data_IF_264195723454
#
_entry.id   IF_264195723454
#
_cell.length_a   1.000
_cell.length_b   1.000
_cell.length_c   1.000
_cell.angle_alpha   90.00
_cell.angle_beta   90.00
_cell.angle_gamma   90.00
#
_symmetry.space_group_name_H-M   'P 1'
#
loop_
_entity.id
_entity.type
_entity.pdbx_description
1 polymer ?
#
# COMPACT_ATOMS: atom_id res chain seq x y z
N UNK A 1 -10.67 76.72 2.76
CA UNK A 1 -12.32 76.21 3.49
C UNK A 1 -12.23 75.13 2.02
N UNK A 2 -12.22 73.69 1.77
CA UNK A 2 -12.42 72.77 2.47
C UNK A 2 -11.72 71.75 2.18
N UNK A 3 -11.00 71.07 2.59
CA UNK A 3 -10.14 69.43 2.62
C UNK A 3 -10.76 68.14 1.54
N UNK A 4 -10.35 67.31 0.91
CA UNK A 4 -9.63 66.11 1.18
C UNK A 4 -9.96 65.07 0.58
N UNK A 5 -9.09 64.34 0.71
CA UNK A 5 -8.09 63.27 0.00
C UNK A 5 -8.48 61.64 -1.33
N UNK A 6 -7.20 61.99 -1.19
CA UNK A 6 -6.61 61.04 -2.32
C UNK A 6 -7.24 59.68 -1.88
N UNK A 7 -7.46 58.83 -3.15
CA UNK A 7 -7.25 57.25 -2.86
C UNK A 7 -7.04 56.88 -4.14
N UNK A 8 -5.61 55.79 -4.16
CA UNK A 8 -4.76 55.50 -5.22
C UNK A 8 -5.85 53.82 -5.42
N UNK A 9 -5.83 53.40 -6.68
CA UNK A 9 -6.38 51.96 -7.07
C UNK A 9 -5.34 51.56 -7.20
N UNK A 10 -4.78 50.75 -6.89
CA UNK A 10 -3.87 49.24 -7.20
C UNK A 10 -5.04 48.45 -6.94
N UNK A 11 -5.19 48.00 -8.49
CA UNK A 11 -6.25 46.50 -8.71
C UNK A 11 -4.90 45.43 -8.65
N UNK A 12 -4.56 44.54 -7.54
CA UNK A 12 -3.94 43.47 -7.32
C UNK A 12 -4.79 42.28 -8.04
N UNK A 13 -4.70 42.01 -9.26
CA UNK A 13 -5.39 40.63 -9.36
C UNK A 13 -4.65 39.32 -9.14
N UNK A 14 -5.25 38.69 -8.15
CA UNK A 14 -4.75 37.42 -7.28
C UNK A 14 -4.72 36.28 -8.01
N UNK A 15 -3.99 36.27 -9.19
CA UNK A 15 -4.31 34.95 -9.97
C UNK A 15 -4.10 33.74 -8.56
N UNK A 16 -5.31 32.52 -8.82
CA UNK A 16 -5.21 31.82 -8.13
C UNK A 16 -5.17 30.63 -9.20
N UNK A 17 -3.53 29.98 -8.22
CA UNK A 17 -3.21 28.98 -8.91
C UNK A 17 -3.67 27.29 -8.19
N UNK A 18 -4.33 27.04 -8.95
CA UNK A 18 -5.47 25.64 -8.45
C UNK A 18 -4.46 24.50 -8.63
N UNK A 19 -3.48 24.22 -7.41
CA UNK A 19 -2.93 23.28 -7.20
C UNK A 19 -3.28 22.08 -7.33
N UNK A 20 -3.74 21.58 -8.32
CA UNK A 20 -4.42 20.00 -8.19
C UNK A 20 -2.91 18.93 -7.83
N UNK A 21 -3.03 18.48 -6.92
CA UNK A 21 -2.42 17.29 -6.06
C UNK A 21 -2.50 16.37 -7.10
N UNK A 22 -2.28 15.65 -7.75
CA UNK A 22 -2.23 14.10 -8.36
C UNK A 22 -1.98 13.86 -7.18
N UNK A 23 -3.52 12.77 -6.55
CA UNK A 23 -2.80 12.17 -5.82
C UNK A 23 -2.29 10.72 -6.40
N UNK A 24 -0.98 10.16 -5.80
CA UNK A 24 -0.66 9.16 -5.98
C UNK A 24 -1.00 7.90 -6.28
N UNK A 25 -1.66 7.38 -7.43
CA UNK A 25 -2.47 6.53 -7.34
C UNK A 25 -1.91 5.03 -6.24
N UNK A 26 -2.90 4.37 -5.70
CA UNK A 26 -2.59 3.84 -4.77
C UNK A 26 -2.01 2.04 -4.86
N UNK A 27 -0.99 1.72 -4.24
CA UNK A 27 0.09 0.66 -4.36
C UNK A 27 0.78 -0.06 -3.45
N UNK A 28 0.97 -1.28 -3.44
CA UNK A 28 1.47 -1.75 -2.40
C UNK A 28 2.59 -2.65 -2.95
N UNK A 29 3.68 -2.97 -2.49
CA UNK A 29 5.07 -3.22 -3.17
C UNK A 29 6.03 -3.52 -2.28
N UNK A 30 6.75 -4.57 -2.68
CA UNK A 30 8.09 -5.20 -2.07
C UNK A 30 9.29 -4.22 -1.57
N UNK A 31 9.78 -3.72 -0.46
CA UNK A 31 10.97 -3.17 -0.86
C UNK A 31 12.02 -4.09 -0.60
N UNK A 32 11.93 -5.45 -0.06
CA UNK A 32 12.95 -6.73 -0.18
C UNK A 32 12.24 -7.91 0.13
N UNK A 33 12.39 -8.66 -0.53
CA UNK A 33 13.45 -9.43 -1.52
C UNK A 33 12.50 -8.72 -2.81
N UNK A 34 13.83 -8.45 -3.47
CA UNK A 34 13.35 -8.05 -5.21
C UNK A 34 13.08 -9.10 -5.88
N UNK A 35 12.43 -8.72 -6.95
CA UNK A 35 11.91 -9.88 -8.16
C UNK A 35 13.12 -10.37 -8.37
N UNK A 36 12.96 -12.06 -8.56
CA UNK A 36 13.95 -12.89 -9.52
C UNK A 36 15.05 -13.04 -7.86
N UNK A 37 14.92 -12.49 -6.63
CA UNK A 37 16.09 -12.35 -5.69
C UNK A 37 16.43 -14.24 -5.44
N UNK A 38 17.89 -14.60 -5.22
CA UNK A 38 17.86 -15.53 -4.28
C UNK A 38 18.18 -15.31 -3.08
N UNK A 39 17.55 -15.95 -2.16
CA UNK A 39 17.48 -15.56 -0.97
C UNK A 39 17.67 -16.75 -0.13
N UNK A 40 18.08 -16.88 1.44
CA UNK A 40 18.08 -17.95 2.37
C UNK A 40 16.98 -17.43 3.49
N UNK A 41 16.21 -19.25 3.64
CA UNK A 41 15.90 -19.26 4.98
C UNK A 41 16.13 -18.66 6.24
N UNK A 42 15.30 -18.07 7.23
CA UNK A 42 14.28 -17.44 6.80
C UNK A 42 14.07 -16.36 5.70
N UNK A 43 13.25 -15.96 4.94
CA UNK A 43 13.16 -15.63 3.99
C UNK A 43 12.59 -13.78 4.91
N UNK A 44 13.44 -13.08 4.68
CA UNK A 44 13.17 -11.45 5.26
C UNK A 44 12.49 -10.98 4.09
N UNK A 45 11.19 -10.01 4.76
CA UNK A 45 9.95 -10.07 3.40
C UNK A 45 10.04 -8.21 4.23
N UNK A 46 9.90 -7.22 3.49
CA UNK A 46 9.72 -5.82 3.57
C UNK A 46 9.05 -5.50 3.08
N UNK A 47 8.03 -4.81 2.96
CA UNK A 47 7.07 -4.37 2.20
C UNK A 47 6.09 -2.73 2.05
N UNK A 48 5.90 -2.60 1.49
CA UNK A 48 5.01 -0.49 1.51
C UNK A 48 3.67 -0.26 1.17
N UNK A 49 3.15 0.55 1.23
CA UNK A 49 2.21 1.10 0.93
C UNK A 49 2.07 2.79 0.35
N UNK A 50 1.56 3.06 -0.84
CA UNK A 50 1.87 4.18 -1.01
C UNK A 50 0.30 5.10 -1.63
N UNK A 51 -0.15 6.07 -1.32
CA UNK A 51 -1.68 6.64 -1.95
C UNK A 51 -3.06 6.25 -0.98
N UNK A 52 -2.54 5.43 0.29
CA UNK A 52 -3.56 5.03 1.12
C UNK A 52 -2.77 4.90 2.50
N UNK A 53 -3.40 4.48 3.48
CA UNK A 53 -3.09 4.56 4.74
C UNK A 53 -3.27 3.01 5.51
N UNK A 54 -2.20 2.63 6.82
CA UNK A 54 -2.11 1.56 7.14
C UNK A 54 -3.08 1.62 8.43
N UNK A 55 -3.70 0.36 8.89
CA UNK A 55 -4.60 0.45 9.90
C UNK A 55 -4.58 -1.12 10.46
N UNK A 56 -4.74 -1.10 12.02
CA UNK A 56 -5.22 -2.86 12.22
C UNK A 56 -6.50 -3.33 11.71
N UNK A 57 -6.66 -4.55 11.76
CA UNK A 57 -7.28 -5.40 11.15
C UNK A 57 -8.55 -4.97 12.30
N UNK A 58 -10.25 -4.73 11.98
CA UNK A 58 -11.20 -4.18 12.46
C UNK A 58 -11.34 -2.50 12.52
N UNK A 59 -10.54 -1.83 12.20
CA UNK A 59 -10.76 -0.45 11.53
C UNK A 59 -11.60 -0.39 9.90
N UNK A 60 -12.38 0.57 10.30
CA UNK A 60 -13.24 0.66 9.37
C UNK A 60 -13.29 1.59 8.86
N UNK A 61 -12.23 2.65 8.68
CA UNK A 61 -11.81 3.98 8.11
C UNK A 61 -11.72 3.53 6.50
N UNK A 62 -12.55 4.53 5.96
CA UNK A 62 -12.50 4.31 4.32
C UNK A 62 -11.20 4.76 3.98
N UNK A 63 -10.44 3.75 2.78
CA UNK A 63 -9.30 3.63 2.18
C UNK A 63 -7.98 3.64 2.98
N UNK A 64 -8.39 2.79 4.09
CA UNK A 64 -7.35 2.41 4.66
C UNK A 64 -7.47 0.74 5.13
N UNK A 65 -6.26 0.01 4.86
CA UNK A 65 -6.32 -1.00 5.35
C UNK A 65 -4.95 -2.20 5.96
N UNK A 66 -4.92 -3.12 6.03
CA UNK A 66 -3.35 -3.74 6.11
C UNK A 66 -2.91 -4.69 5.24
N UNK A 67 -1.70 -5.04 5.16
CA UNK A 67 -0.95 -6.18 4.30
C UNK A 67 -1.31 -7.68 4.50
N UNK A 68 -1.57 -8.19 3.54
CA UNK A 68 -1.81 -9.98 3.42
C UNK A 68 -0.03 -10.32 2.44
N UNK A 69 0.23 -11.51 3.10
CA UNK A 69 1.05 -12.22 1.91
C UNK A 69 1.00 -13.33 1.47
N UNK A 70 0.21 -13.40 0.78
CA UNK A 70 0.17 -15.12 0.16
C UNK A 70 1.19 -15.82 -0.55
N UNK A 71 1.52 -16.64 -0.02
CA UNK A 71 2.73 -18.07 -0.78
C UNK A 71 2.26 -18.47 -1.52
N UNK A 72 2.72 -18.39 -2.75
CA UNK A 72 2.61 -19.13 -4.14
C UNK A 72 1.18 -19.07 -4.51
N UNK A 73 0.59 -17.81 -3.93
CA UNK A 73 -0.79 -18.06 -4.30
C UNK A 73 -1.02 -16.41 -5.28
N UNK A 74 -2.13 -16.50 -5.56
CA UNK A 74 -2.61 -15.35 -6.44
C UNK A 74 -3.32 -14.06 -6.04
N UNK A 75 -3.46 -13.25 -6.53
CA UNK A 75 -4.39 -12.23 -5.78
C UNK A 75 -5.80 -12.40 -5.64
N UNK A 76 -6.64 -12.37 -4.73
CA UNK A 76 -7.80 -12.68 -4.32
C UNK A 76 -8.15 -11.38 -5.22
N UNK A 77 -9.52 -11.90 -5.75
CA UNK A 77 -10.56 -10.46 -6.35
C UNK A 77 -10.75 -9.56 -5.63
N UNK A 78 -11.34 -8.66 -6.09
CA UNK A 78 -12.21 -7.12 -5.27
C UNK A 78 -13.32 -7.79 -3.93
N UNK A 79 -13.34 -7.38 -3.13
CA UNK A 79 -14.64 -7.73 -1.91
C UNK A 79 -14.45 -9.43 -1.54
N UNK A 80 -14.03 -10.27 -1.71
CA UNK A 80 -13.40 -11.51 -1.34
C UNK A 80 -12.23 -11.22 -0.36
N UNK A 81 -13.09 -12.06 0.64
CA UNK A 81 -12.03 -12.36 2.04
C UNK A 81 -11.14 -12.83 1.81
N UNK A 82 -9.80 -12.73 2.43
CA UNK A 82 -8.37 -13.12 1.74
C UNK A 82 -8.36 -13.79 3.12
N UNK A 83 -8.01 -15.37 2.80
CA UNK A 83 -8.53 -16.44 3.68
C UNK A 83 -7.00 -16.59 4.57
N UNK A 84 -6.83 -16.52 6.17
CA UNK A 84 -6.20 -16.59 7.03
C UNK A 84 -5.79 -17.74 6.90
N UNK A 85 -4.30 -18.73 6.18
CA UNK A 85 -3.92 -20.07 6.54
C UNK A 85 -2.36 -19.86 6.21
N UNK A 86 -1.67 -21.31 6.44
CA UNK A 86 0.01 -21.06 6.74
C UNK A 86 0.45 -20.15 5.42
N UNK A 87 -0.07 -20.80 4.30
CA UNK A 87 0.13 -19.83 2.65
C UNK A 87 -0.46 -18.74 2.64
N UNK A 88 -1.38 -17.94 3.60
CA UNK A 88 -1.65 -16.25 3.65
C UNK A 88 -2.01 -15.98 4.67
N UNK A 89 -0.96 -15.14 4.99
CA UNK A 89 -0.13 -14.54 5.81
C UNK A 89 -0.88 -12.97 6.61
N UNK A 90 -1.38 -12.72 7.15
CA UNK A 90 -2.34 -11.16 7.77
C UNK A 90 -1.30 -10.81 8.80
N UNK A 91 -1.38 -9.32 8.12
CA UNK A 91 -0.36 -8.52 9.16
C UNK A 91 -1.57 -7.41 9.25
N UNK A 92 -2.55 -7.98 10.44
CA UNK A 92 -3.54 -7.37 11.02
C UNK A 92 -3.09 -5.89 12.17
N UNK A 93 -1.73 -5.91 12.32
CA UNK A 93 -1.70 -4.80 13.54
C UNK A 93 -0.79 -3.66 12.50
N UNK A 94 -1.05 -3.52 11.50
CA UNK A 94 -0.17 -2.52 10.07
C UNK A 94 0.93 -3.08 9.99
N UNK A 95 1.81 -3.96 10.52
CA UNK A 95 3.11 -4.64 10.42
C UNK A 95 3.18 -4.13 8.67
N UNK A 96 4.93 -4.07 8.30
CA UNK A 96 5.57 -3.99 7.25
C UNK A 96 6.87 -4.60 6.91
N UNK A 97 6.90 -5.90 7.52
CA UNK A 97 7.73 -6.56 7.37
C UNK A 97 7.53 -8.32 8.27
N UNK A 98 8.39 -8.93 7.96
CA UNK A 98 7.97 -10.17 8.37
C UNK A 98 9.24 -11.44 8.08
N UNK A 99 9.66 -12.33 8.55
CA UNK A 99 10.57 -13.51 8.13
C UNK A 99 9.76 -14.97 8.24
N UNK A 100 9.53 -15.23 7.15
CA UNK A 100 8.96 -16.39 6.16
C UNK A 100 9.99 -17.73 6.32
N UNK A 101 9.27 -18.65 6.85
CA UNK A 101 10.41 -19.73 6.74
C UNK A 101 9.38 -20.62 5.45
N UNK A 102 10.48 -20.44 3.98
CA UNK A 102 10.17 -21.28 3.34
C UNK A 102 11.18 -22.33 2.89
N UNK A 103 10.71 -23.29 2.34
CA UNK A 103 11.52 -24.88 1.83
C UNK A 103 12.68 -24.22 0.44
N UNK A 104 13.53 -24.48 0.47
CA UNK A 104 14.52 -24.78 -0.61
C UNK A 104 13.68 -24.51 -2.01
N UNK A 105 13.98 -23.63 -3.31
CA UNK A 105 13.01 -24.04 -4.25
C UNK A 105 12.65 -22.55 -5.01
N UNK A 106 12.21 -22.56 -5.87
CA UNK A 106 11.24 -21.34 -6.38
C UNK A 106 10.12 -21.32 -5.66
N UNK A 107 9.77 -20.17 -5.41
CA UNK A 107 8.37 -19.44 -4.94
C UNK A 107 8.35 -18.16 -5.22
N UNK A 108 6.36 -17.92 -5.08
CA UNK A 108 5.97 -16.75 -5.68
C UNK A 108 5.53 -15.96 -4.31
N UNK A 109 5.59 -14.87 -4.17
CA UNK A 109 5.05 -14.33 -3.15
C UNK A 109 4.16 -12.98 -3.51
N UNK A 110 2.69 -12.97 -3.21
CA UNK A 110 1.71 -12.25 -3.79
C UNK A 110 1.52 -11.37 -2.43
N UNK A 111 1.87 -10.21 -2.11
CA UNK A 111 1.84 -8.88 -1.42
C UNK A 111 -0.02 -8.57 -2.01
N UNK A 112 -0.81 -8.28 -0.73
CA UNK A 112 -2.37 -7.61 -1.29
C UNK A 112 -2.52 -6.92 -0.16
N UNK A 113 -3.09 -5.96 -0.31
CA UNK A 113 -4.03 -5.14 0.49
C UNK A 113 -4.89 -5.60 0.70
N UNK A 114 -5.85 -5.90 2.22
CA UNK A 114 -6.93 -6.27 2.61
C UNK A 114 -7.87 -4.86 3.13
N UNK A 115 -8.87 -4.61 3.56
CA UNK A 115 -9.78 -3.82 4.36
C UNK A 115 -9.43 -3.97 5.69
N UNK A 116 -10.41 -3.20 6.79
CA UNK A 116 -10.43 -4.07 7.99
C UNK A 116 -11.20 -5.11 8.63
N UNK A 117 -12.19 -5.57 7.31
CA UNK A 117 -12.76 -6.96 7.31
C UNK A 117 -11.90 -8.10 6.69
N UNK A 118 -10.45 -7.85 6.43
CA UNK A 118 -9.96 -8.65 5.47
C UNK A 118 -10.46 -8.86 3.89
N UNK A 119 -11.20 -8.17 3.46
CA UNK A 119 -11.60 -7.62 1.83
C UNK A 119 -10.43 -7.19 1.24
N UNK A 120 -9.91 -8.05 0.19
CA UNK A 120 -9.27 -7.58 -0.57
C UNK A 120 -10.00 -6.08 -1.42
N UNK A 121 -8.70 -5.53 -1.62
CA UNK A 121 -9.12 -4.37 -2.45
C UNK A 121 -8.99 -4.37 -3.90
N UNK A 122 -9.04 -5.82 -4.41
CA UNK A 122 -8.48 -5.90 -5.75
C UNK A 122 -7.08 -6.55 -6.05
N UNK A 123 -7.00 -6.93 -7.34
CA UNK A 123 -5.61 -7.47 -7.71
C UNK A 123 -4.93 -6.02 -8.40
N UNK A 124 -5.34 -5.47 -8.46
CA UNK A 124 -5.41 -3.80 -8.61
C UNK A 124 -4.14 -3.73 -7.30
N UNK A 125 -4.37 -3.84 -6.16
CA UNK A 125 -3.66 -3.70 -4.93
C UNK A 125 -2.69 -4.59 -4.53
N UNK A 126 -2.15 -5.38 -5.14
CA UNK A 126 -1.32 -6.74 -5.11
C UNK A 126 -0.30 -6.07 -6.18
N UNK A 127 0.69 -6.81 -5.38
CA UNK A 127 2.10 -6.93 -6.02
C UNK A 127 2.54 -8.38 -5.90
N UNK A 128 2.82 -9.07 -6.91
CA UNK A 128 3.73 -10.40 -7.13
C UNK A 128 5.04 -10.43 -7.30
N UNK A 129 5.53 -10.94 -6.54
CA UNK A 129 7.30 -11.66 -6.72
C UNK A 129 7.64 -12.76 -7.07
N UNK A 130 8.58 -13.42 -7.48
CA UNK A 130 9.08 -14.73 -7.91
C UNK A 130 10.60 -14.40 -6.73
N UNK A 131 11.12 -15.72 -6.10
CA UNK A 131 11.94 -15.68 -5.32
C UNK A 131 12.96 -17.13 -5.57
N UNK A 132 13.78 -17.20 -5.42
CA UNK A 132 14.27 -18.41 -5.25
C UNK A 132 15.30 -18.50 -3.80
N UNK A 133 14.77 -19.59 -3.27
CA UNK A 133 15.43 -19.94 -1.76
C UNK A 133 16.23 -20.91 -1.98
N UNK A 134 17.48 -20.85 -1.29
CA UNK A 134 18.86 -21.68 -1.36
C UNK A 134 18.82 -22.77 -0.46
#
# INVERSE_FOLDING_TARGET
MLNRKWIAGAVCVAALAVSTLARAEARVFFVEPQDGATVSSPVHVKFGLEGMALKPAGDMTPDTGHHHLLIDGKPVPKGDVIPATDHSLHFGKAQTETDVKLPPGQHTLTLQLGDGAHRSYGPELSSTITINVK
#
